data_IF_315584213337
#
_entry.id   IF_315584213337
#
_cell.length_a   1.000
_cell.length_b   1.000
_cell.length_c   1.000
_cell.angle_alpha   90.00
_cell.angle_beta   90.00
_cell.angle_gamma   90.00
#
_symmetry.space_group_name_H-M   'P 1'
#
loop_
_entity.id
_entity.type
_entity.pdbx_description
1 polymer ?
#
# COMPACT_ATOMS: atom_id res chain seq x y z
N UNK A 1 16.18 13.05 -6.85
CA UNK A 1 15.15 12.61 -7.14
C UNK A 1 14.33 11.44 -6.07
N UNK A 2 13.40 11.55 -5.72
CA UNK A 2 12.97 9.98 -4.53
C UNK A 2 13.75 8.73 -5.22
N UNK A 3 13.43 7.96 -4.71
CA UNK A 3 13.55 6.63 -4.10
C UNK A 3 12.27 5.80 -5.20
N UNK A 4 12.43 4.82 -5.77
CA UNK A 4 11.93 3.55 -6.46
C UNK A 4 11.03 3.18 -5.46
N UNK A 5 9.71 2.83 -5.54
CA UNK A 5 8.76 2.23 -4.88
C UNK A 5 9.61 0.88 -4.04
N UNK A 6 10.26 0.10 -4.79
CA UNK A 6 10.85 -1.22 -4.34
C UNK A 6 12.12 -0.63 -3.56
N UNK A 7 12.73 0.05 -3.50
CA UNK A 7 13.57 1.05 -2.45
C UNK A 7 13.02 1.22 -0.94
N UNK A 8 11.64 2.08 -1.28
CA UNK A 8 10.55 2.27 -0.39
C UNK A 8 10.50 1.65 0.82
N UNK A 9 10.07 0.59 -0.12
CA UNK A 9 9.21 -0.54 0.67
C UNK A 9 10.89 -1.17 1.34
N UNK A 10 11.86 -1.47 0.64
CA UNK A 10 12.82 -2.29 1.73
C UNK A 10 13.61 -1.35 2.63
N UNK A 11 13.31 0.27 2.69
CA UNK A 11 13.86 1.27 3.27
C UNK A 11 12.37 1.05 4.56
N UNK A 12 11.33 0.85 3.88
CA UNK A 12 10.55 0.55 5.39
C UNK A 12 10.43 -0.41 6.46
N UNK A 13 10.79 -1.11 5.22
CA UNK A 13 11.39 -2.95 6.05
C UNK A 13 12.19 -2.87 7.44
N UNK A 14 13.19 -2.05 6.68
CA UNK A 14 14.53 -1.69 7.29
C UNK A 14 13.98 -0.71 8.88
N UNK A 15 13.89 0.18 8.94
CA UNK A 15 13.21 0.75 9.79
C UNK A 15 12.34 0.45 10.60
N UNK A 16 11.40 -0.54 10.15
CA UNK A 16 10.01 -0.93 10.89
C UNK A 16 10.66 -2.17 11.95
N UNK A 17 11.81 -2.72 11.15
CA UNK A 17 12.72 -3.75 12.40
C UNK A 17 13.24 -2.59 13.43
N UNK A 18 14.13 -1.78 13.39
CA UNK A 18 14.51 -0.87 14.23
C UNK A 18 13.45 -0.32 15.29
N UNK A 19 12.08 -0.04 14.75
CA UNK A 19 10.87 0.52 15.34
C UNK A 19 10.57 -0.64 16.31
N UNK A 20 10.48 -1.80 15.92
CA UNK A 20 9.81 -2.98 16.55
C UNK A 20 10.91 -3.49 17.50
N UNK A 21 12.61 -3.47 17.69
CA UNK A 21 13.10 -3.68 18.87
C UNK A 21 12.88 -2.41 20.03
N UNK A 22 12.56 -1.25 19.31
CA UNK A 22 12.52 -0.14 20.74
C UNK A 22 10.74 -0.28 21.15
N UNK A 23 9.79 -0.62 20.39
CA UNK A 23 8.37 -0.33 20.96
C UNK A 23 7.43 -1.49 20.72
N UNK A 24 7.98 -3.02 21.34
CA UNK A 24 7.62 -4.43 20.49
C UNK A 24 6.66 -4.43 20.60
N UNK A 25 5.59 -3.80 21.95
CA UNK A 25 4.36 -3.94 22.03
C UNK A 25 3.72 -3.12 21.48
N UNK A 26 3.81 -2.13 21.13
CA UNK A 26 3.16 -0.92 20.54
C UNK A 26 2.74 -1.51 18.82
N UNK A 27 4.11 -1.70 18.39
CA UNK A 27 3.87 -2.16 16.59
C UNK A 27 3.23 -3.76 16.54
N UNK A 28 3.44 -4.60 17.97
CA UNK A 28 2.95 -5.86 17.68
C UNK A 28 1.28 -5.53 17.46
N UNK A 29 0.96 -4.71 18.80
CA UNK A 29 -0.42 -4.37 18.96
C UNK A 29 -1.10 -3.83 16.90
N UNK A 30 -0.27 -3.25 16.22
CA UNK A 30 -0.56 -3.04 15.14
C UNK A 30 -0.12 -4.10 14.30
N UNK A 31 0.70 -4.35 13.99
CA UNK A 31 1.11 -5.63 12.77
C UNK A 31 0.34 -6.95 13.17
N UNK A 32 0.38 -7.55 14.12
CA UNK A 32 -0.02 -8.42 14.62
C UNK A 32 -1.80 -8.74 14.91
N UNK A 33 -2.20 -7.73 15.07
CA UNK A 33 -3.61 -7.88 15.52
C UNK A 33 -4.88 -6.72 15.34
N UNK A 34 -3.96 -5.67 14.58
CA UNK A 34 -5.08 -4.31 13.85
C UNK A 34 -5.03 -4.67 12.41
N UNK A 35 -3.51 -4.94 11.84
CA UNK A 35 -3.89 -4.90 10.75
C UNK A 35 -4.39 -6.46 9.98
N UNK A 36 -4.30 -7.65 10.65
CA UNK A 36 -4.64 -8.84 10.23
C UNK A 36 -5.86 -8.81 10.40
N UNK A 37 -6.37 -8.08 11.23
CA UNK A 37 -8.10 -8.31 11.77
C UNK A 37 -8.64 -6.97 10.68
N UNK A 38 -8.18 -6.16 10.96
CA UNK A 38 -8.84 -5.29 9.35
C UNK A 38 -8.93 -5.91 7.82
N UNK A 39 -7.42 -6.13 7.93
CA UNK A 39 -7.64 -6.76 6.12
C UNK A 39 -8.01 -8.57 5.97
N UNK A 40 -8.33 -9.41 6.91
CA UNK A 40 -9.09 -10.60 6.73
C UNK A 40 -9.73 -10.18 5.71
N UNK A 41 -10.56 -11.43 5.10
CA UNK A 41 -11.43 -11.81 4.53
C UNK A 41 -13.19 -11.92 5.30
N UNK A 42 -14.05 -10.95 4.85
CA UNK A 42 -14.93 -10.82 5.68
C UNK A 42 -16.31 -10.53 4.62
N UNK A 43 -16.95 -9.95 4.71
CA UNK A 43 -18.17 -9.02 4.04
C UNK A 43 -17.47 -8.88 2.72
N UNK A 44 -16.00 -8.18 2.79
CA UNK A 44 -15.34 -7.58 1.86
C UNK A 44 -14.19 -8.87 1.48
N UNK A 45 -13.53 -8.95 0.26
CA UNK A 45 -12.46 -9.74 0.29
C UNK A 45 -11.20 -8.59 0.57
N UNK A 46 -10.15 -9.73 1.12
CA UNK A 46 -8.66 -8.99 1.27
C UNK A 46 -8.45 -8.04 0.30
N UNK A 47 -8.91 -8.66 -1.31
CA UNK A 47 -8.40 -7.97 -2.26
C UNK A 47 -8.95 -6.48 -2.22
N UNK A 48 -10.17 -6.13 -2.02
CA UNK A 48 -11.31 -5.52 -1.94
C UNK A 48 -10.24 -4.67 -0.81
N UNK A 49 -10.25 -4.64 0.02
CA UNK A 49 -9.37 -3.75 1.37
C UNK A 49 -8.25 -3.42 1.20
N UNK A 50 -7.34 -4.35 0.45
CA UNK A 50 -6.04 -3.65 -0.27
C UNK A 50 -6.39 -2.58 -0.76
N UNK A 51 -7.25 -2.35 -1.90
CA UNK A 51 -7.55 -1.80 -3.09
C UNK A 51 -8.02 -0.16 -2.63
N UNK A 52 -8.88 -0.70 -0.77
CA UNK A 52 -8.92 0.60 -0.08
C UNK A 52 -8.29 1.02 0.56
N UNK A 53 -7.39 0.40 0.73
CA UNK A 53 -6.13 0.72 1.62
C UNK A 53 -4.93 1.79 0.89
N UNK A 54 -5.01 1.51 -0.60
CA UNK A 54 -4.50 2.17 -1.36
C UNK A 54 -4.46 3.04 -1.92
N UNK A 55 -6.08 3.45 -2.18
CA UNK A 55 -6.72 4.75 -2.42
C UNK A 55 -6.23 5.37 -1.75
N UNK A 56 -6.67 5.26 -0.22
CA UNK A 56 -7.07 6.11 0.85
C UNK A 56 -5.03 6.73 1.26
N UNK A 57 -4.27 5.92 0.77
CA UNK A 57 -2.54 5.84 0.77
C UNK A 57 -2.32 6.83 0.04
N UNK A 58 -3.04 6.83 -1.23
CA UNK A 58 -2.57 7.82 -2.05
C UNK A 58 -3.33 9.11 -2.07
N UNK A 59 -4.57 9.31 -1.45
CA UNK A 59 -4.85 10.92 -0.71
C UNK A 59 -4.14 11.05 0.44
N UNK A 60 -3.75 10.30 0.96
CA UNK A 60 -2.90 10.39 2.08
C UNK A 60 -1.41 10.96 1.69
N UNK A 61 -0.80 10.75 0.78
CA UNK A 61 0.31 11.25 0.02
C UNK A 61 1.62 10.40 0.66
N UNK A 62 1.13 9.11 1.02
CA UNK A 62 2.13 8.71 2.09
C UNK A 62 2.93 7.64 1.19
N UNK A 63 3.85 7.76 0.49
CA UNK A 63 4.59 6.99 -0.01
C UNK A 63 5.28 5.74 0.22
N UNK A 64 5.44 5.47 1.19
CA UNK A 64 5.27 4.20 2.18
C UNK A 64 4.53 3.46 1.86
N UNK A 65 3.12 3.54 2.67
CA UNK A 65 1.96 3.16 2.41
C UNK A 65 1.36 2.97 0.90
N UNK A 66 1.78 3.69 -0.20
CA UNK A 66 1.68 3.31 -1.35
C UNK A 66 2.23 1.77 -1.83
N UNK A 67 3.82 2.45 -1.74
CA UNK A 67 3.95 0.96 -1.96
C UNK A 67 4.24 -0.34 -1.21
N UNK A 68 3.52 -0.28 -0.16
CA UNK A 68 2.80 -1.43 0.88
C UNK A 68 1.88 -2.10 0.24
N UNK A 69 0.98 -1.21 -0.13
CA UNK A 69 -0.17 -1.52 -0.56
C UNK A 69 -0.56 -2.31 -2.08
N UNK A 70 0.49 -1.45 -2.68
CA UNK A 70 0.33 -1.84 -3.89
C UNK A 70 0.93 -3.30 -4.47
N UNK A 71 1.96 -3.32 -3.67
CA UNK A 71 2.69 -5.16 -3.30
C UNK A 71 1.89 -5.72 -2.62
N UNK A 72 0.47 -5.57 -1.68
CA UNK A 72 0.01 -6.40 -1.27
C UNK A 72 -1.19 -6.62 -1.90
N UNK A 73 -1.95 -5.76 -3.15
CA UNK A 73 -3.00 -5.45 -3.68
C UNK A 73 -2.33 -6.99 -4.40
N UNK A 74 -1.61 -6.69 -5.14
CA UNK A 74 -0.76 -8.02 -5.68
C UNK A 74 -0.62 -9.30 -5.79
N UNK A 75 -0.36 -9.45 -4.35
CA UNK A 75 -0.68 -10.82 -3.10
C UNK A 75 -1.47 -10.90 -3.19
N UNK A 76 -2.53 -10.10 -2.90
CA UNK A 76 -4.08 -10.32 -2.57
C UNK A 76 -5.08 -10.57 -4.13
N UNK A 77 -3.89 -10.67 -5.24
CA UNK A 77 -4.77 -11.60 -6.16
C UNK A 77 -5.06 -10.26 -7.52
N UNK A 78 -4.82 -9.21 -6.95
CA UNK A 78 -5.70 -7.77 -7.79
C UNK A 78 -4.64 -7.80 -9.00
N UNK A 79 -5.45 -7.63 -10.14
CA UNK A 79 -4.65 -7.08 -11.32
C UNK A 79 -3.85 -5.73 -11.20
N UNK A 80 -3.39 -5.36 -12.43
CA UNK A 80 -2.48 -3.96 -13.00
C UNK A 80 -3.96 -2.63 -13.41
N UNK A 81 -4.42 -3.74 -13.70
CA UNK A 81 -5.81 -2.86 -13.82
C UNK A 81 -7.09 -2.67 -12.84
N UNK A 82 -7.01 -3.17 -11.98
CA UNK A 82 -8.02 -3.19 -10.65
C UNK A 82 -7.37 -2.13 -9.98
N UNK A 83 -6.32 -2.01 -9.85
CA UNK A 83 -5.17 -1.50 -9.33
C UNK A 83 -5.42 0.47 -10.12
N UNK A 84 -5.40 0.43 -11.03
CA UNK A 84 -5.18 1.40 -11.96
C UNK A 84 -6.56 1.75 -11.79
N UNK A 85 -8.00 1.02 -11.99
CA UNK A 85 -9.59 2.12 -11.80
C UNK A 85 -9.43 2.03 -9.95
N UNK A 86 -8.91 1.38 -8.73
CA UNK A 86 -8.78 2.31 -7.59
C UNK A 86 -8.09 3.46 -7.85
N UNK A 87 -7.10 4.21 -8.10
CA UNK A 87 -6.54 5.06 -8.07
C UNK A 87 -7.15 5.90 -9.25
N UNK A 88 -7.97 5.80 -9.91
CA UNK A 88 -8.97 6.47 -10.39
C UNK A 88 -9.83 7.07 -9.53
N UNK A 89 -10.44 6.44 -8.96
CA UNK A 89 -11.52 6.91 -8.07
C UNK A 89 -10.46 7.65 -6.73
N UNK A 90 -9.66 7.19 -6.15
CA UNK A 90 -8.83 8.19 -5.30
C UNK A 90 -8.49 9.48 -6.07
N UNK A 91 -8.28 9.51 -6.99
CA UNK A 91 -8.26 10.97 -7.83
C UNK A 91 -9.12 12.08 -7.86
N UNK A 92 -10.32 10.86 -8.43
CA UNK A 92 -11.65 11.95 -7.86
C UNK A 92 -11.69 12.56 -6.29
N UNK A 93 -11.65 11.87 -5.07
CA UNK A 93 -11.83 12.24 -4.08
C UNK A 93 -10.65 12.71 -3.46
N UNK A 94 -9.19 12.70 -3.93
CA UNK A 94 -8.51 13.47 -3.69
C UNK A 94 -7.76 14.53 -4.42
N UNK A 95 -8.17 14.82 -5.77
CA UNK A 95 -8.00 15.80 -6.69
C UNK A 95 -6.39 16.08 -6.71
N UNK A 96 -5.60 17.28 -7.12
CA UNK A 96 -4.14 17.32 -7.63
C UNK A 96 -2.86 16.31 -6.95
N UNK A 97 -2.83 16.14 -5.55
CA UNK A 97 -2.24 15.88 -4.96
C UNK A 97 -2.29 14.12 -5.46
N UNK A 98 -3.81 13.40 -4.99
CA UNK A 98 -3.94 12.13 -5.39
C UNK A 98 -3.58 11.69 -6.88
N UNK A 99 -3.58 12.51 -7.96
CA UNK A 99 -3.06 12.57 -9.15
C UNK A 99 -1.84 12.84 -8.98
N UNK A 100 -1.07 13.13 -8.65
CA UNK A 100 0.32 13.44 -8.57
C UNK A 100 1.19 11.76 -7.92
N UNK A 101 0.51 12.16 -6.31
CA UNK A 101 0.99 10.29 -6.27
C UNK A 101 0.61 9.03 -6.21
N UNK A 102 -0.65 8.95 -7.67
CA UNK A 102 -1.26 7.74 -8.61
C UNK A 102 0.43 7.84 -9.24
N UNK A 103 1.25 8.69 -10.07
CA UNK A 103 2.01 8.24 -10.48
C UNK A 103 3.44 7.41 -10.04
N UNK A 104 3.58 7.98 -8.70
CA UNK A 104 4.31 7.07 -7.90
C UNK A 104 3.81 5.54 -7.55
N UNK A 105 2.35 5.57 -7.99
CA UNK A 105 1.96 4.20 -7.75
C UNK A 105 1.97 3.32 -8.75
N UNK A 106 2.13 3.81 -9.74
CA UNK A 106 2.08 3.66 -11.27
C UNK A 106 3.59 2.64 -11.29
N UNK A 107 4.37 3.36 -10.90
CA UNK A 107 5.85 2.80 -11.02
C UNK A 107 6.17 1.56 -9.62
N UNK A 108 4.74 1.39 -8.99
CA UNK A 108 5.06 0.75 -7.98
C UNK A 108 4.42 -0.48 -8.46
N UNK A 109 3.04 -0.15 -9.38
CA UNK A 109 2.32 -1.23 -10.51
C UNK A 109 3.63 -2.02 -11.04
N UNK A 110 4.42 -1.44 -11.62
CA UNK A 110 5.76 -2.16 -12.18
C UNK A 110 6.86 -2.66 -11.62
N UNK A 111 6.97 -2.23 -10.53
CA UNK A 111 8.18 -3.01 -9.46
C UNK A 111 7.46 -3.93 -9.07
N UNK A 112 5.91 -4.21 -8.92
CA UNK A 112 5.49 -5.44 -7.86
C UNK A 112 4.77 -6.50 -8.20
N UNK A 113 4.37 -6.05 -9.51
CA UNK A 113 3.90 -6.63 -10.53
C UNK A 113 4.30 -8.47 -10.60
N UNK A 114 3.45 -9.52 -10.29
CA UNK A 114 4.02 -10.36 -10.69
C UNK A 114 4.37 -10.97 -11.99
N UNK A 115 5.70 -11.93 -12.42
CA UNK A 115 6.23 -11.92 -13.90
C UNK A 115 4.56 -13.15 -14.39
N UNK A 116 5.03 -12.65 -15.61
CA UNK A 116 3.54 -13.59 -15.90
C UNK A 116 4.41 -15.12 -16.54
#
# INVERSE_FOLDING_TARGET
MGKSPKEVLAEFQANMSKLQSAIPEVTADFTKRLMPDALKDGVLSTKVKELVALGIAVCATCDYCIAIHVNKCFEAGATKEEIAEALGVAILMGGGPALTYSTFAMQAIEDFAPEA
#
